data_IF_921025425108
#
_entry.id   IF_921025425108
#
_cell.length_a   1.000
_cell.length_b   1.000
_cell.length_c   1.000
_cell.angle_alpha   90.00
_cell.angle_beta   90.00
_cell.angle_gamma   90.00
#
_symmetry.space_group_name_H-M   'P 1'
#
loop_
_entity.id
_entity.type
_entity.pdbx_description
1 polymer ?
#
# COMPACT_ATOMS: atom_id res chain seq x y z
N UNK A 1 16.46 4.18 2.12
CA UNK A 1 15.09 3.26 2.68
C UNK A 1 13.87 4.14 1.76
N UNK A 2 13.10 2.43 1.29
CA UNK A 2 12.41 2.75 1.04
C UNK A 2 10.91 2.61 1.37
N UNK A 3 10.01 3.56 1.05
CA UNK A 3 8.96 3.22 1.57
C UNK A 3 7.44 3.36 1.28
N UNK A 4 6.11 2.66 1.32
CA UNK A 4 4.96 2.80 0.35
C UNK A 4 4.35 3.42 1.43
N UNK A 5 3.91 4.53 0.67
CA UNK A 5 2.81 6.11 1.10
C UNK A 5 1.81 5.66 0.23
N UNK A 6 0.73 5.54 1.23
CA UNK A 6 -1.30 5.76 0.61
C UNK A 6 -1.64 6.69 1.12
N UNK A 7 -1.60 8.12 1.40
CA UNK A 7 -2.09 8.94 1.64
C UNK A 7 -3.65 9.07 1.84
N UNK A 8 -3.81 8.57 0.24
CA UNK A 8 -5.41 8.70 -0.23
C UNK A 8 -5.63 7.27 0.04
N UNK A 9 -5.47 6.59 0.34
CA UNK A 9 -6.53 5.38 0.79
C UNK A 9 -7.53 5.45 1.64
N UNK A 10 -8.98 5.25 0.51
CA UNK A 10 -9.83 5.62 1.19
C UNK A 10 -10.37 4.78 1.81
N UNK A 11 -10.98 5.22 3.55
CA UNK A 11 -11.55 3.64 4.21
C UNK A 11 -13.24 4.39 4.07
N UNK A 12 -14.00 3.26 4.33
CA UNK A 12 -15.34 3.22 4.36
C UNK A 12 -15.10 4.31 5.95
N UNK A 13 -16.37 5.02 6.31
CA UNK A 13 -16.18 6.12 7.05
C UNK A 13 -15.37 7.26 7.76
N UNK A 14 -14.61 7.52 6.51
CA UNK A 14 -13.60 8.87 6.40
C UNK A 14 -13.50 9.57 7.69
N UNK A 15 -12.77 9.68 8.14
CA UNK A 15 -12.23 10.51 9.16
C UNK A 15 -12.22 10.05 10.58
N UNK A 16 -13.06 8.47 11.16
CA UNK A 16 -13.66 7.93 11.74
C UNK A 16 -12.33 7.16 11.92
N UNK A 17 -12.17 6.19 10.98
CA UNK A 17 -10.97 5.05 10.69
C UNK A 17 -9.54 5.63 10.39
N UNK A 18 -8.28 5.09 10.85
CA UNK A 18 -6.86 5.27 10.37
C UNK A 18 -6.12 4.39 9.52
N UNK A 19 -5.63 4.48 9.32
CA UNK A 19 -4.19 3.69 8.79
C UNK A 19 -2.83 3.52 8.84
N UNK A 20 -2.21 2.70 9.15
CA UNK A 20 -0.70 2.61 9.49
C UNK A 20 0.13 2.72 7.41
N UNK A 21 -0.76 2.83 6.78
CA UNK A 21 0.00 3.17 5.58
C UNK A 21 0.59 4.41 5.16
N UNK A 22 1.11 5.27 6.16
CA UNK A 22 1.99 6.38 6.19
C UNK A 22 3.35 6.25 6.30
N UNK A 23 4.14 6.76 4.93
CA UNK A 23 5.39 6.65 5.27
C UNK A 23 6.11 4.88 5.90
N UNK A 24 4.90 3.57 5.62
CA UNK A 24 5.41 2.58 5.72
C UNK A 24 6.93 2.12 5.36
N UNK A 25 7.17 1.60 6.30
CA UNK A 25 8.80 0.79 5.68
C UNK A 25 8.65 -0.63 5.17
N UNK A 26 8.94 -0.68 4.05
CA UNK A 26 8.95 -2.02 3.28
C UNK A 26 10.25 -2.44 2.37
N UNK A 27 10.88 -3.77 2.24
CA UNK A 27 12.10 -4.59 1.59
C UNK A 27 11.36 -5.09 -0.10
N UNK A 28 11.91 -4.66 -1.02
CA UNK A 28 11.76 -5.10 -2.04
C UNK A 28 12.83 -5.95 -2.66
N UNK A 29 12.46 -7.13 -2.95
CA UNK A 29 13.89 -7.84 -3.87
C UNK A 29 13.57 -7.70 -5.48
N UNK A 30 14.60 -7.22 -6.20
CA UNK A 30 14.39 -6.38 -7.36
C UNK A 30 15.15 -7.45 -8.55
N UNK A 31 14.88 -7.58 -9.58
CA UNK A 31 15.86 -8.27 -10.49
C UNK A 31 15.17 -7.85 -12.09
N UNK A 32 16.00 -7.63 -12.78
CA UNK A 32 16.29 -7.70 -14.18
C UNK A 32 16.95 -7.21 -15.11
N UNK A 33 16.79 -6.86 -16.80
CA UNK A 33 17.86 -6.70 -17.48
C UNK A 33 18.69 -5.57 -17.64
N UNK A 34 19.68 -5.33 -17.58
CA UNK A 34 20.50 -3.98 -18.34
C UNK A 34 20.26 -4.08 -19.85
N UNK A 35 20.34 -2.68 -20.91
CA UNK A 35 20.33 -2.49 -22.26
C UNK A 35 20.77 -1.55 -22.28
N UNK A 36 22.01 -1.22 -23.22
CA UNK A 36 22.23 -0.47 -24.21
C UNK A 36 21.88 0.28 -25.13
N UNK A 37 21.54 1.48 -25.42
CA UNK A 37 21.02 1.70 -26.78
C UNK A 37 22.24 2.16 -27.24
N UNK A 38 21.97 2.20 -29.29
CA UNK A 38 23.19 2.55 -29.55
C UNK A 38 23.35 4.27 -29.36
N UNK A 39 22.48 4.84 -29.13
CA UNK A 39 22.70 6.48 -28.69
C UNK A 39 23.48 6.55 -27.76
N UNK A 40 24.15 5.58 -26.84
CA UNK A 40 24.44 5.53 -25.55
C UNK A 40 24.04 5.68 -24.60
N UNK A 41 22.30 5.64 -24.70
CA UNK A 41 21.82 5.09 -23.30
C UNK A 41 21.62 3.91 -22.72
N UNK A 42 21.32 3.79 -21.43
CA UNK A 42 21.14 2.32 -20.73
C UNK A 42 19.80 2.67 -20.09
N UNK A 43 19.22 1.85 -20.14
CA UNK A 43 17.86 0.88 -19.60
C UNK A 43 17.78 -0.12 -18.70
N UNK A 44 18.16 0.18 -17.54
CA UNK A 44 17.76 -0.81 -16.92
C UNK A 44 15.92 -0.78 -16.03
N UNK A 45 15.90 -1.98 -16.78
CA UNK A 45 14.41 -2.81 -15.98
C UNK A 45 14.10 -3.67 -14.63
N UNK A 46 13.58 -3.40 -13.93
CA UNK A 46 13.29 -4.01 -12.64
C UNK A 46 11.49 -4.57 -12.32
N UNK A 47 11.78 -5.71 -11.82
CA UNK A 47 11.05 -6.29 -11.49
C UNK A 47 10.95 -6.94 -10.01
N UNK A 48 9.83 -7.05 -9.17
CA UNK A 48 9.78 -7.56 -7.97
C UNK A 48 10.12 -9.60 -7.94
N UNK A 49 10.65 -9.93 -7.59
CA UNK A 49 10.84 -11.67 -7.25
C UNK A 49 10.34 -12.41 -6.86
N UNK A 50 10.09 -11.67 -5.27
CA UNK A 50 9.12 -12.07 -4.10
C UNK A 50 8.01 -10.81 -3.92
N UNK A 51 6.91 -11.49 -3.75
CA UNK A 51 5.80 -11.20 -3.68
C UNK A 51 5.48 -10.95 -1.48
N UNK A 52 6.03 -9.59 -1.37
CA UNK A 52 6.16 -8.95 0.02
C UNK A 52 4.65 -8.46 0.38
N UNK A 53 4.67 -9.26 1.73
CA UNK A 53 3.08 -8.98 2.32
C UNK A 53 3.14 -7.70 2.72
N UNK A 54 1.99 -7.09 3.08
CA UNK A 54 1.78 -5.68 3.44
C UNK A 54 0.54 -5.32 4.63
N UNK A 55 1.07 -5.65 5.92
CA UNK A 55 0.16 -5.42 6.88
C UNK A 55 -0.22 -4.29 7.13
N UNK A 56 -1.41 -4.05 6.52
CA UNK A 56 -2.38 -3.25 7.07
C UNK A 56 -3.24 -2.87 8.25
N UNK A 57 -2.89 -2.24 9.59
CA UNK A 57 -3.80 -1.60 10.14
C UNK A 57 -4.54 -0.46 10.44
N UNK A 58 -5.92 -1.23 10.49
CA UNK A 58 -6.79 -0.09 10.66
C UNK A 58 -7.83 0.17 11.68
N UNK A 59 -7.18 0.98 12.37
CA UNK A 59 -7.80 1.86 13.82
C UNK A 59 -8.78 2.83 14.11
N UNK A 60 -9.75 2.63 15.12
CA UNK A 60 -10.69 3.58 15.22
C UNK A 60 -9.67 5.11 15.90
N UNK A 61 -10.42 6.18 15.89
CA UNK A 61 -9.80 7.15 16.80
C UNK A 61 -10.07 7.48 18.28
N UNK A 62 -11.23 6.93 18.28
CA UNK A 62 -12.48 6.52 19.85
C UNK A 62 -11.94 5.60 20.04
N UNK A 63 -12.20 5.65 21.37
CA UNK A 63 -11.51 4.45 22.32
C UNK A 63 -12.97 4.09 22.93
N UNK A 64 -13.60 3.48 21.80
CA UNK A 64 -15.10 2.70 21.76
C UNK A 64 -14.92 1.51 22.37
N UNK A 65 -15.03 1.48 23.75
CA UNK A 65 -15.62 0.26 24.44
C UNK A 65 -16.73 -0.91 23.71
N UNK A 66 -16.26 -1.40 22.70
CA UNK A 66 -17.51 -2.37 22.26
C UNK A 66 -16.49 -2.96 20.61
N UNK A 67 -15.91 -3.85 21.09
CA UNK A 67 -15.09 -4.77 20.39
C UNK A 67 -15.48 -5.99 20.10
N UNK A 68 -16.58 -6.00 19.52
CA UNK A 68 -17.01 -7.35 17.96
C UNK A 68 -17.22 -7.12 16.84
N UNK A 69 -17.67 -5.59 16.38
CA UNK A 69 -18.97 -5.85 15.17
C UNK A 69 -17.97 -4.96 14.08
N UNK A 70 -16.24 -4.75 14.32
CA UNK A 70 -15.97 -5.01 12.55
C UNK A 70 -15.34 -5.64 11.84
N UNK A 71 -15.58 -6.77 12.56
CA UNK A 71 -15.17 -8.01 11.83
C UNK A 71 -16.57 -8.36 10.76
N UNK A 72 -17.48 -8.11 11.35
CA UNK A 72 -18.77 -8.13 10.69
C UNK A 72 -19.19 -7.21 9.34
N UNK A 73 -18.96 -5.91 9.75
CA UNK A 73 -18.99 -5.30 9.17
C UNK A 73 -18.03 -5.44 7.51
N UNK A 74 -16.52 -5.87 7.99
CA UNK A 74 -16.15 -6.05 6.81
C UNK A 74 -16.64 -7.35 6.36
N UNK A 75 -17.14 -8.22 6.67
CA UNK A 75 -18.18 -9.73 6.11
C UNK A 75 -19.01 -9.17 5.39
N UNK A 76 -19.67 -7.63 5.69
CA UNK A 76 -20.50 -7.24 5.02
C UNK A 76 -20.00 -6.46 3.89
N UNK A 77 -18.98 -5.76 3.59
CA UNK A 77 -18.45 -4.84 2.61
C UNK A 77 -17.55 -5.60 1.36
N UNK A 78 -17.55 -7.40 2.10
CA UNK A 78 -17.21 -8.50 0.81
C UNK A 78 -18.40 -8.99 0.15
N UNK A 79 -19.45 -8.99 1.22
CA UNK A 79 -20.91 -9.47 0.75
C UNK A 79 -21.69 -8.48 -0.05
N UNK A 80 -21.59 -7.30 -0.20
CA UNK A 80 -22.28 -6.63 -0.22
C UNK A 80 -23.65 -6.16 0.75
N UNK A 81 -23.69 -6.47 1.72
CA UNK A 81 -24.65 -5.98 3.08
C UNK A 81 -24.21 -4.82 4.01
N UNK A 82 -24.18 -3.82 3.26
CA UNK A 82 -24.01 -2.39 3.82
C UNK A 82 -24.76 -2.14 5.44
N UNK A 83 -25.56 -3.07 5.76
CA UNK A 83 -26.51 -3.08 7.24
C UNK A 83 -25.61 -3.42 8.22
N UNK A 84 -24.67 -4.55 7.61
CA UNK A 84 -23.77 -4.79 8.47
C UNK A 84 -22.84 -3.82 9.61
N UNK A 85 -23.05 -2.84 9.24
CA UNK A 85 -21.84 -1.72 9.75
C UNK A 85 -23.11 -0.46 11.04
N UNK A 86 -24.58 -1.26 11.10
CA UNK A 86 -25.38 -0.61 12.09
C UNK A 86 -25.40 -0.51 13.84
N UNK A 87 -24.33 -1.55 13.85
CA UNK A 87 -23.95 -2.10 15.61
C UNK A 87 -22.72 -1.32 15.47
N UNK A 88 -21.61 -0.52 14.71
CA UNK A 88 -20.83 0.30 14.68
C UNK A 88 -20.95 1.81 15.25
N UNK A 89 -22.47 2.12 14.82
CA UNK A 89 -22.76 3.60 14.71
C UNK A 89 -23.65 3.63 15.94
N UNK A 90 -24.12 2.57 16.53
CA UNK A 90 -24.83 2.21 18.12
C UNK A 90 -24.33 1.44 18.63
N UNK A 91 -23.17 1.48 19.46
CA UNK A 91 -22.24 0.24 20.13
C UNK A 91 -23.07 -0.13 21.30
N UNK A 92 -23.34 -1.64 22.20
CA UNK A 92 -23.18 -1.93 23.51
C UNK A 92 -21.65 -1.83 23.99
N UNK A 93 -21.67 -1.52 25.25
CA UNK A 93 -20.84 -1.28 26.26
C UNK A 93 -19.29 -2.56 26.07
N UNK A 94 -19.28 -2.87 25.75
CA UNK A 94 -17.62 -3.89 25.89
C UNK A 94 -15.94 -3.26 25.54
N UNK A 95 -15.13 -3.17 26.53
CA UNK A 95 -13.87 -2.96 26.64
C UNK A 95 -12.90 -3.69 25.76
N UNK A 96 -12.38 -3.53 24.45
CA UNK A 96 -11.70 -3.64 23.61
C UNK A 96 -11.18 -3.11 22.43
N UNK A 97 -9.75 -2.34 22.00
CA UNK A 97 -9.54 -1.86 21.34
C UNK A 97 -9.52 -2.49 19.57
N UNK A 98 -10.34 -1.77 18.96
CA UNK A 98 -10.88 -1.97 17.72
C UNK A 98 -9.70 -2.07 16.68
N UNK A 99 -9.05 -2.91 16.31
CA UNK A 99 -7.73 -2.89 15.10
C UNK A 99 -8.14 -4.05 14.45
N UNK A 100 -7.85 -3.99 13.16
CA UNK A 100 -8.08 -4.79 11.90
C UNK A 100 -7.30 -4.97 11.06
N UNK A 101 -6.90 -5.99 10.93
CA UNK A 101 -5.67 -6.55 9.43
C UNK A 101 -6.41 -6.97 8.55
N UNK A 102 -5.82 -6.16 7.65
CA UNK A 102 -6.05 -6.09 5.87
C UNK A 102 -4.84 -6.80 5.32
N UNK A 103 -4.55 -7.92 5.09
CA UNK A 103 -3.30 -8.59 4.19
C UNK A 103 -3.46 -8.12 3.02
N UNK A 104 -2.50 -7.12 2.47
CA UNK A 104 -2.37 -6.63 1.07
C UNK A 104 -0.93 -7.73 0.76
N UNK A 105 -1.21 -7.80 -0.67
CA UNK A 105 0.60 -8.57 -1.53
C UNK A 105 0.38 -7.93 -2.66
N UNK A 106 1.63 -7.77 -2.61
CA UNK A 106 2.72 -7.01 -3.85
C UNK A 106 2.81 -8.34 -4.59
N UNK A 107 1.73 -8.74 -5.86
CA UNK A 107 2.42 -10.19 -6.70
C UNK A 107 3.68 -9.99 -7.18
N UNK A 108 3.65 -10.84 -7.47
CA UNK A 108 5.31 -11.48 -8.35
C UNK A 108 5.37 -10.75 -9.91
N UNK A 109 6.37 -9.84 -9.98
CA UNK A 109 6.11 -9.34 -11.44
C UNK A 109 5.18 -8.37 -11.12
N UNK A 110 4.56 -7.88 -10.17
CA UNK A 110 3.29 -6.43 -10.33
C UNK A 110 4.69 -5.50 -9.83
N UNK A 111 5.29 -4.90 -9.69
CA UNK A 111 6.22 -3.98 -9.57
C UNK A 111 6.99 -4.07 -11.03
N UNK A 112 6.99 -2.95 -11.40
CA UNK A 112 7.99 -2.72 -12.81
C UNK A 112 8.63 -0.96 -12.93
N UNK A 113 9.78 -0.95 -12.21
CA UNK A 113 10.81 0.22 -12.49
C UNK A 113 11.43 0.07 -13.58
N UNK A 114 11.39 1.24 -14.16
CA UNK A 114 12.47 1.30 -15.68
C UNK A 114 12.90 2.39 -15.79
N UNK A 115 14.37 2.88 -15.43
CA UNK A 115 15.38 3.47 -15.81
C UNK A 115 15.91 4.06 -16.87
N UNK A 116 15.74 4.83 -17.62
CA UNK A 116 16.40 5.18 -19.05
C UNK A 116 17.04 6.30 -18.52
N UNK A 117 18.79 6.46 -19.28
CA UNK A 117 19.67 7.20 -18.58
C UNK A 117 19.51 8.40 -20.16
N UNK A 118 19.46 9.52 -19.44
CA UNK A 118 19.90 10.66 -20.54
C UNK A 118 20.82 10.18 -21.84
N UNK A 119 20.56 10.74 -22.85
CA UNK A 119 21.93 10.51 -24.31
C UNK A 119 23.48 11.59 -23.24
N UNK A 120 23.96 10.73 -23.87
CA UNK A 120 25.55 11.56 -23.72
C UNK A 120 25.59 12.66 -24.71
N UNK A 121 25.36 13.75 -24.55
CA UNK A 121 25.73 14.69 -24.97
C UNK A 121 27.23 14.93 -25.80
N UNK A 122 27.60 14.95 -26.67
CA UNK A 122 29.20 15.39 -27.33
C UNK A 122 29.24 17.12 -27.15
N UNK A 123 30.29 17.05 -26.14
CA UNK A 123 30.58 18.31 -26.06
C UNK A 123 31.42 19.39 -27.18
N UNK A 124 31.20 20.25 -27.50
CA UNK A 124 31.54 21.15 -28.04
C UNK A 124 32.86 21.00 -28.61
N UNK A 125 33.25 20.29 -29.31
CA UNK A 125 35.07 20.33 -29.79
C UNK A 125 35.86 21.84 -29.40
N UNK A 126 36.19 22.12 -28.69
CA UNK A 126 37.51 23.18 -28.43
C UNK A 126 37.85 23.65 -29.35
N UNK A 127 37.48 24.89 -29.84
CA UNK A 127 38.09 25.84 -31.05
C UNK A 127 39.31 25.86 -30.38
#
# INVERSE_FOLDING_TARGET
DLTLDAPNLALPLEGTLRHNLFNYPFTLDLQGPITFFDDGRMQIEQRNVVSPEINVLVTTEQALEGVLDFGACLIGLLGFDLGACDDLVNPPDTDEDGAVFIPLIIPENGLYLNFISNPVKDLPAQQ
#
